data_IF_804773957066
#
_entry.id   IF_804773957066
#
_cell.length_a   1.000
_cell.length_b   1.000
_cell.length_c   1.000
_cell.angle_alpha   90.00
_cell.angle_beta   90.00
_cell.angle_gamma   90.00
#
_symmetry.space_group_name_H-M   'P 1'
#
loop_
_entity.id
_entity.type
_entity.pdbx_description
1 polymer ?
#
# COMPACT_ATOMS: atom_id res chain seq x y z
N UNK A 1 14.86 -7.93 -0.75
CA UNK A 1 15.22 -6.36 -1.29
C UNK A 1 14.23 -6.31 -2.51
N UNK A 2 13.27 -5.56 -2.79
CA UNK A 2 12.86 -5.77 -4.43
C UNK A 2 13.32 -5.29 -5.58
N UNK A 3 13.83 -5.82 -6.69
CA UNK A 3 14.63 -4.97 -7.84
C UNK A 3 14.40 -3.63 -7.79
N UNK A 4 15.16 -2.73 -8.53
CA UNK A 4 14.91 -1.36 -8.69
C UNK A 4 13.97 -1.57 -10.19
N UNK A 5 13.21 -0.58 -10.31
CA UNK A 5 12.60 -0.27 -11.43
C UNK A 5 11.21 -1.22 -11.43
N UNK A 6 10.58 -1.86 -10.08
CA UNK A 6 9.57 -2.93 -10.07
C UNK A 6 8.43 -2.02 -10.31
N UNK A 7 7.27 -2.48 -10.99
CA UNK A 7 6.17 -2.10 -11.91
C UNK A 7 4.36 -2.56 -11.25
N UNK A 8 3.97 -2.07 -11.23
CA UNK A 8 2.56 -2.18 -10.45
C UNK A 8 2.70 -3.84 -10.47
N UNK A 9 2.24 -4.69 -11.89
CA UNK A 9 2.22 -6.17 -11.53
C UNK A 9 2.99 -6.95 -11.01
N UNK A 10 4.27 -6.43 -10.99
CA UNK A 10 4.80 -7.25 -10.44
C UNK A 10 4.89 -7.32 -8.99
N UNK A 11 4.60 -6.23 -8.35
CA UNK A 11 4.77 -5.62 -7.03
C UNK A 11 3.61 -5.56 -6.39
N UNK A 12 2.31 -6.39 -7.07
CA UNK A 12 1.01 -6.77 -6.56
C UNK A 12 1.27 -8.01 -6.35
N UNK A 13 2.09 -8.95 -7.06
CA UNK A 13 2.00 -10.02 -7.47
C UNK A 13 3.05 -10.90 -6.44
N UNK A 14 4.47 -9.61 -6.48
CA UNK A 14 4.92 -10.07 -4.82
C UNK A 14 4.20 -10.10 -3.86
N UNK A 15 3.68 -9.16 -3.68
CA UNK A 15 2.62 -8.53 -2.26
C UNK A 15 1.64 -9.73 -1.77
N UNK A 16 1.10 -10.18 -3.05
CA UNK A 16 -0.12 -11.29 -3.02
C UNK A 16 0.40 -13.06 -2.47
N UNK A 17 1.87 -13.01 -2.73
CA UNK A 17 2.50 -14.36 -2.45
C UNK A 17 3.02 -13.96 -0.48
N UNK A 18 3.87 -12.79 -0.39
CA UNK A 18 4.32 -12.98 0.75
C UNK A 18 3.24 -12.36 2.03
N UNK A 19 2.22 -11.51 1.46
CA UNK A 19 1.34 -11.38 2.61
C UNK A 19 0.24 -11.69 3.56
N UNK A 20 -0.02 -13.05 2.96
CA UNK A 20 -1.27 -13.59 3.26
C UNK A 20 -0.57 -14.69 4.53
N UNK A 21 0.94 -15.32 3.64
CA UNK A 21 1.48 -16.29 4.65
C UNK A 21 2.42 -15.56 6.04
N UNK A 22 2.54 -14.24 5.67
CA UNK A 22 3.29 -13.67 6.54
C UNK A 22 2.43 -13.55 7.92
N UNK A 23 0.97 -13.02 7.52
CA UNK A 23 0.16 -12.50 8.49
C UNK A 23 -0.48 -13.86 9.10
N UNK A 24 -0.35 -15.12 8.53
CA UNK A 24 -0.83 -16.66 8.62
C UNK A 24 0.29 -17.23 9.59
N UNK A 25 1.23 -16.96 9.82
CA UNK A 25 2.56 -16.93 10.07
C UNK A 25 2.80 -16.62 11.89
N UNK A 26 2.11 -15.30 11.60
CA UNK A 26 2.56 -14.01 12.65
C UNK A 26 1.31 -14.11 13.64
N UNK A 27 0.25 -14.13 12.85
CA UNK A 27 -1.29 -14.22 13.85
C UNK A 27 -0.93 -12.55 14.90
N UNK A 28 -1.04 -11.53 14.60
CA UNK A 28 -0.73 -10.23 14.87
C UNK A 28 -1.94 -10.11 15.58
N UNK A 29 -2.09 -9.02 16.92
CA UNK A 29 -3.14 -8.69 17.42
C UNK A 29 -3.63 -7.20 16.55
N UNK A 30 -2.39 -6.53 16.15
CA UNK A 30 -2.51 -5.28 15.09
C UNK A 30 -1.59 -4.83 14.47
N UNK A 31 -2.14 -4.81 13.41
CA UNK A 31 -1.13 -4.37 12.10
C UNK A 31 -0.88 -2.99 11.84
N UNK A 32 0.35 -2.50 12.01
CA UNK A 32 0.76 -1.25 11.31
C UNK A 32 1.08 -1.53 9.69
N UNK A 33 0.56 -1.01 9.09
CA UNK A 33 0.94 -0.31 7.63
C UNK A 33 1.31 1.03 7.40
N UNK A 34 2.57 0.94 7.01
CA UNK A 34 3.36 2.32 6.27
C UNK A 34 2.94 1.83 5.21
N UNK A 35 2.01 3.47 4.68
CA UNK A 35 1.81 3.24 3.42
C UNK A 35 2.05 4.35 2.36
N UNK A 36 3.49 4.24 2.50
CA UNK A 36 4.72 5.26 1.77
C UNK A 36 4.36 5.58 0.60
N UNK A 37 4.57 6.73 -0.29
CA UNK A 37 4.57 7.07 -1.42
C UNK A 37 5.42 6.75 -2.25
N UNK A 38 7.02 6.52 -1.73
CA UNK A 38 8.16 6.34 -2.26
C UNK A 38 8.39 5.03 -3.51
N UNK A 39 7.74 4.20 -3.42
CA UNK A 39 7.39 3.27 -4.35
C UNK A 39 7.17 3.87 -6.06
N UNK A 40 6.37 5.00 -6.05
CA UNK A 40 5.64 5.56 -7.48
C UNK A 40 7.19 6.27 -8.31
N UNK A 41 6.88 6.12 -9.53
CA UNK A 41 7.62 6.43 -10.42
C UNK A 41 7.94 7.44 -10.19
N UNK A 42 7.31 8.57 -10.28
CA UNK A 42 7.60 9.91 -9.63
C UNK A 42 8.48 10.25 -8.50
N UNK A 43 8.35 9.53 -7.57
CA UNK A 43 9.47 9.68 -6.73
C UNK A 43 10.98 10.41 -6.75
N UNK A 44 11.42 11.06 -6.11
CA UNK A 44 12.67 11.42 -6.75
C UNK A 44 14.04 10.48 -5.77
N UNK A 45 13.45 9.67 -4.87
CA UNK A 45 14.26 8.77 -3.88
C UNK A 45 14.07 7.31 -4.47
N UNK A 46 12.58 7.08 -4.28
CA UNK A 46 12.52 5.87 -4.85
C UNK A 46 12.89 5.08 -6.06
N UNK A 47 13.28 3.56 -5.92
CA UNK A 47 13.55 3.13 -6.46
C UNK A 47 12.79 2.01 -7.62
N UNK A 48 11.55 2.30 -7.12
CA UNK A 48 10.30 1.39 -7.59
C UNK A 48 9.83 2.42 -8.66
N UNK A 49 8.89 1.79 -9.33
CA UNK A 49 8.41 2.19 -10.81
C UNK A 49 6.11 1.94 -10.49
N UNK A 50 6.13 2.60 -9.54
CA UNK A 50 4.88 2.56 -9.13
C UNK A 50 3.62 3.30 -9.87
N UNK A 51 3.01 3.46 -10.44
CA UNK A 51 1.64 4.27 -10.70
C UNK A 51 0.57 4.59 -9.58
N UNK A 52 -0.05 5.81 -9.71
CA UNK A 52 -0.81 6.24 -9.07
C UNK A 52 -2.53 4.90 -8.50
N UNK A 53 -2.37 4.45 -9.80
CA UNK A 53 -3.60 2.92 -10.02
C UNK A 53 -2.53 1.98 -8.99
N UNK A 54 -0.93 1.58 -9.22
CA UNK A 54 -0.52 0.46 -9.01
C UNK A 54 -0.44 1.08 -7.32
N UNK A 55 -0.23 2.42 -6.66
CA UNK A 55 0.04 2.61 -4.94
C UNK A 55 -1.69 2.45 -4.52
N UNK A 56 -2.64 2.82 -5.19
CA UNK A 56 -4.08 2.50 -4.80
C UNK A 56 -4.25 1.05 -4.41
N UNK A 57 -4.09 0.59 -5.45
CA UNK A 57 -4.12 -1.11 -5.57
C UNK A 57 -3.53 -2.23 -4.54
N UNK A 58 -2.36 -1.56 -4.09
CA UNK A 58 -1.70 -1.73 -3.14
C UNK A 58 -2.18 -1.98 -1.70
N UNK A 59 -2.76 -0.55 -1.96
CA UNK A 59 -3.55 -0.16 0.05
C UNK A 59 -4.63 -0.68 -0.20
N UNK A 60 -5.17 -0.93 -0.86
CA UNK A 60 -6.86 -1.99 -1.50
C UNK A 60 -6.28 -3.24 -0.68
N UNK A 61 -5.19 -4.09 -1.42
CA UNK A 61 -5.21 -5.25 -0.90
C UNK A 61 -4.46 -5.65 -0.11
N UNK A 62 -3.56 -4.73 0.84
CA UNK A 62 -2.88 -4.90 2.21
C UNK A 62 -4.88 -4.94 2.85
N UNK A 63 -5.14 -3.78 2.83
CA UNK A 63 -5.98 -3.31 3.93
C UNK A 63 -7.42 -4.42 3.62
N UNK A 64 -8.06 -4.84 2.42
CA UNK A 64 -8.60 -5.98 2.31
C UNK A 64 -8.03 -7.13 2.51
N UNK A 65 -6.78 -7.60 2.78
CA UNK A 65 -5.80 -9.00 3.22
C UNK A 65 -6.40 -9.13 4.21
N UNK A 66 -6.39 -7.89 5.68
CA UNK A 66 -5.89 -7.50 6.70
C UNK A 66 -7.42 -8.28 7.14
N UNK A 67 -8.31 -7.43 6.46
CA UNK A 67 -9.78 -7.33 7.00
C UNK A 67 -10.73 -8.37 7.32
N UNK A 68 -10.15 -9.09 5.91
CA UNK A 68 -10.88 -10.20 5.24
C UNK A 68 -10.57 -11.20 6.35
N UNK A 69 -9.29 -11.33 6.70
CA UNK A 69 -8.60 -12.04 7.97
C UNK A 69 -8.93 -12.21 9.51
N UNK A 70 -9.38 -11.00 9.74
CA UNK A 70 -9.77 -10.59 11.02
C UNK A 70 -8.69 -9.60 11.52
N UNK A 71 -7.86 -9.31 11.31
CA UNK A 71 -6.68 -8.28 12.03
C UNK A 71 -6.65 -6.70 11.22
N UNK A 72 -6.90 -6.23 12.67
CA UNK A 72 -7.07 -4.64 12.82
C UNK A 72 -5.72 -4.42 12.43
N UNK A 73 -6.16 -2.98 11.35
CA UNK A 73 -5.20 -2.70 10.77
C UNK A 73 -5.38 -1.14 10.60
N UNK A 74 -3.91 -0.11 11.03
CA UNK A 74 -3.86 0.65 11.41
C UNK A 74 -2.54 1.56 10.07
N UNK A 75 -3.21 2.10 9.51
CA UNK A 75 -2.88 3.23 8.71
C UNK A 75 -1.52 4.52 8.81
N UNK A 76 -0.26 4.72 8.86
CA UNK A 76 -0.02 5.93 8.64
C UNK A 76 0.71 6.22 7.36
N UNK A 77 1.03 7.65 6.62
CA UNK A 77 2.13 7.87 5.63
C UNK A 77 3.15 7.93 6.25
N UNK A 78 3.73 8.04 5.10
CA UNK A 78 5.56 8.05 5.29
C UNK A 78 6.21 8.12 4.00
N UNK A 79 6.89 8.74 3.82
CA UNK A 79 8.03 8.80 2.36
C UNK A 79 7.55 9.34 1.54
N UNK A 80 7.92 9.39 0.63
CA UNK A 80 7.49 10.22 -0.50
C UNK A 80 8.01 11.54 -0.85
N UNK A 81 8.64 12.06 -1.71
CA UNK A 81 9.86 13.44 -2.64
C UNK A 81 9.34 13.34 -4.08
N UNK A 82 8.77 14.04 -4.53
CA UNK A 82 8.07 15.32 -5.28
C UNK A 82 8.50 16.65 -5.59
N UNK A 83 8.65 16.71 -6.76
CA UNK A 83 8.72 18.46 -7.14
C UNK A 83 7.60 19.15 -7.50
N UNK A 84 6.57 18.63 -7.36
CA UNK A 84 5.15 18.79 -7.80
C UNK A 84 4.38 18.31 -5.95
N UNK A 85 4.15 19.42 -5.06
CA UNK A 85 3.54 19.18 -4.06
C UNK A 85 2.43 18.76 -4.67
N UNK A 86 1.04 19.04 -5.49
CA UNK A 86 -0.33 18.87 -5.79
C UNK A 86 -0.61 17.05 -6.09
N UNK A 87 1.08 17.14 -6.65
CA UNK A 87 0.88 15.38 -7.08
C UNK A 87 1.31 14.69 -6.04
N UNK A 88 1.87 15.25 -4.83
CA UNK A 88 2.85 14.36 -3.43
C UNK A 88 1.17 14.04 -2.89
N UNK A 89 0.30 15.38 -2.43
CA UNK A 89 -0.68 15.21 -1.79
C UNK A 89 -1.24 14.09 -2.57
N UNK A 90 -1.77 14.40 -3.58
CA UNK A 90 -2.67 13.49 -4.32
C UNK A 90 -2.43 12.10 -3.57
N UNK A 91 -0.90 11.55 -4.00
CA UNK A 91 -0.40 10.40 -3.66
C UNK A 91 -0.72 9.97 -1.87
N UNK A 92 -0.84 10.59 -1.36
CA UNK A 92 -1.12 10.57 0.30
C UNK A 92 -2.66 10.30 0.34
N UNK A 93 -3.28 10.81 -0.39
CA UNK A 93 -4.99 10.77 -0.29
C UNK A 93 -4.89 9.27 -0.82
N UNK A 94 -3.94 8.53 -1.24
CA UNK A 94 -4.65 7.11 -1.97
C UNK A 94 -4.71 5.85 -0.45
N UNK A 95 -4.48 6.31 0.17
CA UNK A 95 -4.59 5.10 1.28
C UNK A 95 -5.78 5.32 1.89
N UNK A 96 -6.06 7.16 2.33
CA UNK A 96 -7.70 7.04 2.42
C UNK A 96 -8.65 6.88 1.77
N UNK A 97 -8.61 6.74 0.51
CA UNK A 97 -9.37 6.55 -0.37
C UNK A 97 -9.53 4.96 -0.79
N UNK A 98 -8.54 4.35 -0.70
CA UNK A 98 -8.23 2.92 -0.47
C UNK A 98 -9.40 2.69 1.06
N UNK A 99 -8.63 3.04 2.48
CA UNK A 99 -9.43 3.14 3.69
C UNK A 99 -11.08 2.89 3.46
N UNK A 100 -11.29 4.33 2.63
CA UNK A 100 -12.78 4.42 2.72
C UNK A 100 -13.54 3.07 2.12
N UNK A 101 -13.14 2.80 0.56
CA UNK A 101 -13.63 1.82 -0.30
C UNK A 101 -13.29 0.25 0.63
N UNK A 102 -12.76 -0.34 1.25
CA UNK A 102 -12.51 -1.29 2.11
C UNK A 102 -13.81 -1.10 3.22
N UNK A 103 -13.32 -0.07 4.09
CA UNK A 103 -14.46 0.65 5.15
C UNK A 103 -15.89 0.25 4.55
N UNK A 104 -16.37 0.57 3.09
CA UNK A 104 -17.76 0.48 2.54
C UNK A 104 -18.00 -0.93 2.41
N UNK A 105 -17.38 -1.36 1.63
CA UNK A 105 -17.07 -3.27 0.95
C UNK A 105 -17.53 -3.84 2.51
N UNK A 106 -16.37 -3.87 3.42
CA UNK A 106 -16.97 -4.82 4.22
C UNK A 106 -17.98 -4.51 5.48
N UNK A 107 -18.20 -3.15 5.27
CA UNK A 107 -19.47 -2.64 6.45
C UNK A 107 -18.84 -2.85 7.56
N UNK A 108 -17.73 -1.83 8.08
CA UNK A 108 -17.01 -1.94 9.30
C UNK A 108 -17.82 -0.90 9.82
#
# INVERSE_FOLDING_TARGET
PLPEGMEDDEYLQTLAQYLPDLLSNIQPDLVLYDAGVDPHIGDRLGKLALTNTGLFRRDMQVLSTCVAAGYPVACVIGGGYAEDMESLVYRHSLVHRAASEVFHQYRL
#
